data_IF_927680525389
#
_entry.id   IF_927680525389
#
_cell.length_a   1.000
_cell.length_b   1.000
_cell.length_c   1.000
_cell.angle_alpha   90.00
_cell.angle_beta   90.00
_cell.angle_gamma   90.00
#
_symmetry.space_group_name_H-M   'P 1'
#
loop_
_entity.id
_entity.type
_entity.pdbx_description
1 polymer ?
#
# COMPACT_ATOMS: atom_id res chain seq x y z
N UNK A 1 28.87 -4.86 7.27
CA UNK A 1 27.76 -3.97 6.87
C UNK A 1 27.14 -4.68 5.25
N UNK A 2 25.95 -4.85 5.24
CA UNK A 2 25.49 -4.80 3.52
C UNK A 2 25.52 -3.74 2.84
N UNK A 3 26.34 -3.98 2.44
CA UNK A 3 26.28 -2.85 0.69
C UNK A 3 25.21 -2.09 0.27
N UNK A 4 25.34 -0.81 0.31
CA UNK A 4 24.13 -0.18 0.14
C UNK A 4 23.93 -0.42 -1.83
N UNK A 5 23.12 -0.27 -2.33
CA UNK A 5 22.25 -1.07 -3.36
C UNK A 5 21.92 0.24 -3.99
N UNK A 6 22.78 0.71 -4.73
CA UNK A 6 22.59 2.28 -5.06
C UNK A 6 21.01 2.48 -6.37
N UNK A 7 21.06 0.87 -6.84
CA UNK A 7 20.16 0.74 -8.00
C UNK A 7 18.91 0.80 -7.19
N UNK A 8 18.28 -0.06 -6.13
CA UNK A 8 17.36 0.02 -5.34
C UNK A 8 17.27 1.47 -4.75
N UNK A 9 18.14 2.14 -4.21
CA UNK A 9 17.84 3.56 -4.30
C UNK A 9 16.95 4.83 -4.92
N UNK A 10 17.36 4.50 -6.18
CA UNK A 10 17.55 5.18 -7.49
C UNK A 10 15.75 4.71 -7.84
N UNK A 11 15.35 3.25 -7.76
CA UNK A 11 14.05 3.01 -8.24
C UNK A 11 13.19 3.47 -7.10
N UNK A 12 13.41 3.41 -5.82
CA UNK A 12 12.67 3.93 -4.33
C UNK A 12 12.61 5.67 -4.94
N UNK A 13 13.68 6.30 -5.48
CA UNK A 13 13.17 7.58 -5.44
C UNK A 13 12.51 7.90 -6.37
N UNK A 14 12.19 7.44 -7.44
CA UNK A 14 11.28 8.17 -8.53
C UNK A 14 10.24 6.85 -8.20
N UNK A 15 9.90 5.73 -7.62
CA UNK A 15 8.67 5.54 -6.94
C UNK A 15 8.05 6.65 -6.60
N UNK A 16 9.00 6.99 -5.52
CA UNK A 16 8.44 8.02 -4.26
C UNK A 16 7.72 9.40 -5.39
N UNK A 17 8.71 9.87 -6.10
CA UNK A 17 8.32 10.93 -7.08
C UNK A 17 6.78 10.43 -8.10
N UNK A 18 6.49 9.66 -8.12
CA UNK A 18 5.10 9.22 -8.64
C UNK A 18 4.30 8.61 -7.59
N UNK A 19 3.91 8.45 -6.76
CA UNK A 19 3.45 8.51 -5.77
C UNK A 19 3.02 10.01 -5.47
N UNK A 20 3.69 10.99 -5.51
CA UNK A 20 3.44 12.70 -5.23
C UNK A 20 2.69 12.80 -6.42
N UNK A 21 2.97 12.77 -7.78
CA UNK A 21 2.74 12.53 -8.90
C UNK A 21 0.89 12.34 -9.28
N UNK A 22 0.26 11.11 -8.79
CA UNK A 22 -0.89 10.38 -8.08
C UNK A 22 -1.87 11.37 -7.83
N UNK A 23 -0.69 12.13 -6.50
CA UNK A 23 -2.02 12.81 -5.32
C UNK A 23 -2.38 14.03 -5.82
N UNK A 24 -0.69 14.67 -6.88
CA UNK A 24 -1.26 16.12 -7.23
C UNK A 24 -2.03 15.81 -8.34
N UNK A 25 -2.73 14.56 -9.34
CA UNK A 25 -3.60 14.34 -10.33
C UNK A 25 -4.79 13.99 -9.82
N UNK A 26 -4.97 13.55 -8.60
CA UNK A 26 -6.01 13.01 -8.25
C UNK A 26 -7.50 13.79 -8.01
N UNK A 27 -7.12 14.88 -7.50
CA UNK A 27 -8.31 15.87 -7.50
C UNK A 27 -8.65 15.78 -8.58
N UNK A 28 -8.10 16.40 -9.98
CA UNK A 28 -8.16 16.54 -11.51
C UNK A 28 -9.37 15.16 -11.97
N UNK A 29 -8.34 13.77 -11.80
CA UNK A 29 -8.96 12.65 -12.20
C UNK A 29 -10.49 12.43 -11.83
N UNK A 30 -10.88 12.92 -10.62
CA UNK A 30 -12.17 12.83 -9.84
C UNK A 30 -12.95 13.74 -10.17
N UNK A 31 -12.47 15.26 -10.30
CA UNK A 31 -13.41 16.21 -10.56
C UNK A 31 -13.40 16.81 -11.70
N UNK A 32 -13.00 16.76 -12.60
CA UNK A 32 -12.93 17.35 -14.43
C UNK A 32 -14.25 16.72 -15.23
N UNK A 33 -14.49 17.32 -15.62
CA UNK A 33 -15.69 16.86 -16.69
C UNK A 33 -14.27 15.70 -17.37
N UNK A 34 -14.93 13.94 -18.09
CA UNK A 34 -14.10 13.10 -18.94
C UNK A 34 -13.96 13.59 -20.28
N UNK A 35 -14.55 14.57 -20.89
CA UNK A 35 -14.39 15.00 -21.95
C UNK A 35 -13.67 16.36 -22.42
N UNK A 36 -13.13 16.89 -21.47
CA UNK A 36 -11.96 17.76 -21.24
C UNK A 36 -10.38 17.18 -21.31
N UNK A 37 -9.59 18.01 -21.86
CA UNK A 37 -8.17 17.85 -22.37
C UNK A 37 -7.30 17.57 -20.74
N UNK A 38 -8.05 19.00 -19.68
CA UNK A 38 -7.45 18.48 -18.91
C UNK A 38 -7.66 16.87 -17.99
N UNK A 39 -8.82 16.53 -18.10
CA UNK A 39 -9.42 15.03 -17.11
C UNK A 39 -7.93 14.27 -18.33
N UNK A 40 -8.37 13.78 -19.50
CA UNK A 40 -7.29 13.01 -20.33
C UNK A 40 -5.78 13.14 -19.59
N UNK A 41 -5.19 14.27 -19.82
CA UNK A 41 -3.73 14.49 -19.43
C UNK A 41 -3.32 13.91 -17.78
N UNK A 42 -4.49 14.13 -16.92
CA UNK A 42 -4.49 13.78 -15.83
C UNK A 42 -4.60 12.42 -15.06
N UNK A 43 -5.23 11.96 -16.73
CA UNK A 43 -5.70 10.28 -15.92
C UNK A 43 -4.59 9.70 -16.67
N UNK A 44 -3.74 10.10 -17.58
CA UNK A 44 -2.84 9.39 -18.23
C UNK A 44 -1.53 9.67 -17.64
N UNK A 45 -1.33 10.65 -16.66
CA UNK A 45 -0.33 10.74 -16.05
C UNK A 45 -0.33 10.23 -14.16
N UNK A 46 -1.63 9.68 -14.41
CA UNK A 46 -2.07 8.85 -12.62
C UNK A 46 -2.33 7.48 -13.31
N UNK A 47 -2.44 6.97 -14.93
CA UNK A 47 -2.21 6.07 -14.94
C UNK A 47 -0.61 5.60 -14.95
N UNK A 48 -0.02 6.45 -15.51
CA UNK A 48 1.27 6.02 -15.85
C UNK A 48 2.29 6.12 -14.43
N UNK A 49 1.74 6.76 -13.02
CA UNK A 49 2.53 6.92 -11.86
C UNK A 49 1.96 5.61 -10.93
N UNK A 50 0.60 4.72 -11.36
CA UNK A 50 -0.02 3.50 -10.48
C UNK A 50 1.01 2.36 -10.59
N UNK A 51 1.72 2.11 -11.49
CA UNK A 51 3.32 1.78 -11.21
C UNK A 51 4.34 1.38 -9.85
N UNK A 52 4.29 2.76 -8.94
CA UNK A 52 4.85 3.29 -8.18
C UNK A 52 4.40 2.24 -7.04
N UNK A 53 3.40 1.66 -6.64
CA UNK A 53 3.37 0.86 -5.44
C UNK A 53 3.85 -0.28 -5.50
N UNK A 54 3.58 -0.74 -6.73
CA UNK A 54 4.35 -2.16 -7.43
C UNK A 54 5.77 -2.31 -7.10
N UNK A 55 6.64 -1.19 -7.53
CA UNK A 55 8.15 -0.70 -7.37
C UNK A 55 8.38 -0.96 -6.05
N UNK A 56 7.72 -0.30 -5.23
CA UNK A 56 7.96 -0.41 -3.76
C UNK A 56 7.82 -1.62 -3.30
N UNK A 57 6.86 -2.11 -3.57
CA UNK A 57 6.74 -3.91 -2.94
C UNK A 57 7.98 -4.91 -3.92
N UNK A 58 8.00 -4.58 -4.73
CA UNK A 58 9.19 -5.50 -5.40
C UNK A 58 10.68 -5.16 -4.85
N UNK A 59 11.06 -4.15 -4.60
CA UNK A 59 12.79 -4.01 -4.11
C UNK A 59 12.27 -4.20 -2.52
N UNK A 60 11.36 -3.92 -1.85
CA UNK A 60 11.41 -4.15 -0.24
C UNK A 60 11.12 -6.05 -0.22
N UNK A 61 10.55 -6.71 -1.64
CA UNK A 61 10.47 -8.18 -1.46
C UNK A 61 11.79 -8.70 -1.42
N UNK A 62 12.75 -8.53 -2.81
CA UNK A 62 13.66 -8.68 -2.69
C UNK A 62 15.34 -8.51 -2.20
N UNK A 63 14.68 -7.23 -0.86
CA UNK A 63 15.22 -7.12 0.04
C UNK A 63 15.08 -8.19 1.57
N UNK A 64 13.88 -8.81 1.62
CA UNK A 64 13.23 -9.67 2.88
C UNK A 64 13.81 -10.90 2.14
N UNK A 65 13.16 -11.19 0.77
CA UNK A 65 13.52 -12.53 0.58
C UNK A 65 14.79 -13.52 0.77
N UNK A 66 15.67 -11.75 0.77
CA UNK A 66 17.56 -12.01 0.44
C UNK A 66 17.83 -12.89 1.89
N UNK A 67 17.43 -12.31 2.57
CA UNK A 67 17.74 -13.12 4.16
C UNK A 67 17.82 -13.72 4.43
N UNK A 68 18.17 -14.95 5.04
CA UNK A 68 17.75 -16.31 5.84
C UNK A 68 18.33 -15.90 7.30
N UNK A 69 16.95 -15.28 7.99
CA UNK A 69 17.03 -15.17 9.27
C UNK A 69 15.72 -15.64 9.49
N UNK A 70 16.20 -16.29 11.28
CA UNK A 70 14.93 -17.06 12.19
C UNK A 70 13.76 -16.16 12.17
N UNK A 71 12.71 -16.92 12.20
CA UNK A 71 11.43 -16.02 12.27
C UNK A 71 11.08 -15.23 13.67
N UNK A 72 11.84 -15.53 14.71
CA UNK A 72 11.36 -14.80 15.55
C UNK A 72 12.46 -13.36 15.81
N UNK A 73 13.55 -13.31 15.08
CA UNK A 73 14.48 -12.04 14.76
C UNK A 73 14.00 -11.49 13.65
N UNK A 74 13.32 -12.06 13.03
CA UNK A 74 12.80 -11.30 11.61
C UNK A 74 11.58 -9.88 12.05
N UNK A 75 10.29 -10.83 12.81
CA UNK A 75 9.47 -10.72 13.32
C UNK A 75 9.89 -8.99 14.36
N UNK A 76 10.77 -9.78 15.36
CA UNK A 76 11.21 -8.71 16.50
C UNK A 76 11.71 -7.23 16.18
N UNK A 77 12.37 -7.34 14.89
CA UNK A 77 13.18 -5.70 14.36
C UNK A 77 12.24 -5.19 13.95
N UNK A 78 11.39 -6.10 12.90
CA UNK A 78 10.97 -5.31 11.82
C UNK A 78 9.36 -5.24 11.93
N UNK A 79 8.92 -6.13 11.78
CA UNK A 79 7.30 -6.20 12.58
C UNK A 79 6.88 -4.79 13.08
N UNK A 80 7.55 -4.97 14.42
CA UNK A 80 7.44 -4.42 15.92
C UNK A 80 7.60 -2.69 15.34
N UNK A 81 8.31 -2.22 14.27
CA UNK A 81 8.66 -1.02 13.91
C UNK A 81 7.54 -0.30 12.82
N UNK A 82 7.33 -1.93 12.09
CA UNK A 82 5.91 -1.19 11.33
C UNK A 82 4.52 -0.91 11.81
N UNK A 83 4.35 -2.23 13.16
CA UNK A 83 2.89 -2.19 14.05
C UNK A 83 2.43 -0.66 15.02
N UNK A 84 4.23 -0.30 15.17
CA UNK A 84 4.47 0.87 15.40
C UNK A 84 3.76 2.50 14.50
N UNK A 85 4.35 2.20 13.50
CA UNK A 85 4.23 2.83 12.50
C UNK A 85 2.57 2.93 12.03
N UNK A 86 1.83 1.53 11.94
CA UNK A 86 0.74 1.22 11.73
C UNK A 86 -0.40 2.37 12.55
N UNK A 87 0.12 1.78 14.19
CA UNK A 87 -0.84 2.37 15.23
C UNK A 87 -0.90 4.07 14.98
N UNK A 88 0.39 4.70 14.74
CA UNK A 88 1.03 5.88 15.29
C UNK A 88 -0.15 6.56 13.97
N UNK A 89 0.13 6.46 13.10
CA UNK A 89 -0.66 7.15 12.10
C UNK A 89 -2.17 6.84 11.52
N UNK A 90 -2.55 5.59 12.38
CA UNK A 90 -3.69 5.11 12.47
C UNK A 90 -4.41 5.77 13.54
N UNK A 91 -4.03 6.16 14.54
CA UNK A 91 -4.31 7.07 15.60
C UNK A 91 -4.59 8.24 15.34
N UNK A 92 -3.42 8.93 14.56
CA UNK A 92 -3.00 10.41 14.36
C UNK A 92 -4.38 10.83 13.20
N UNK A 93 -4.41 9.92 12.30
CA UNK A 93 -5.65 9.96 11.73
C UNK A 93 -7.07 10.18 11.82
N UNK A 94 -6.90 9.36 13.21
CA UNK A 94 -8.25 8.48 13.38
C UNK A 94 -8.52 10.31 14.55
N UNK A 95 -7.88 10.76 14.92
CA UNK A 95 -8.13 12.02 15.90
C UNK A 95 -7.78 13.07 14.83
N UNK A 96 -7.38 13.26 13.78
CA UNK A 96 -7.53 14.69 13.11
C UNK A 96 -8.92 14.13 12.25
N UNK A 97 -9.99 12.98 12.19
CA UNK A 97 -11.19 13.21 11.82
C UNK A 97 -11.85 14.00 12.73
N UNK A 98 -12.05 13.52 13.62
CA UNK A 98 -12.52 13.32 15.48
C UNK A 98 -12.55 15.11 15.43
N UNK A 99 -11.76 15.59 15.38
CA UNK A 99 -10.94 17.43 16.31
C UNK A 99 -11.48 17.91 14.73
N UNK A 100 -11.28 17.77 13.02
CA UNK A 100 -11.79 18.48 12.38
C UNK A 100 -13.53 17.85 11.95
N UNK A 101 -14.06 17.50 12.75
CA UNK A 101 -15.38 17.31 12.84
C UNK A 101 -16.23 16.91 11.56
N UNK A 102 -15.92 16.16 11.31
CA UNK A 102 -16.11 14.81 10.39
C UNK A 102 -16.62 13.91 10.76
N UNK A 103 -16.57 12.93 11.18
CA UNK A 103 -16.36 11.70 11.97
C UNK A 103 -17.10 11.51 13.20
N UNK A 104 -18.07 10.43 13.32
CA UNK A 104 -18.48 10.44 14.84
C UNK A 104 -18.92 8.60 14.78
N UNK A 105 -18.13 8.02 14.68
CA UNK A 105 -18.41 6.86 14.65
C UNK A 105 -19.25 5.83 15.28
N UNK A 106 -20.51 5.08 15.32
CA UNK A 106 -20.45 4.12 16.01
C UNK A 106 -19.33 2.96 16.43
N UNK A 107 -19.35 2.44 17.58
CA UNK A 107 -18.14 1.79 18.33
C UNK A 107 -18.30 0.88 17.11
N UNK A 108 -19.40 -0.15 16.45
CA UNK A 108 -19.05 -0.73 15.55
C UNK A 108 -18.67 -0.45 14.26
N UNK A 109 -18.70 0.91 13.54
CA UNK A 109 -18.11 1.11 12.23
C UNK A 109 -16.61 1.58 12.51
N UNK A 110 -16.15 2.04 14.03
CA UNK A 110 -14.79 2.25 14.21
C UNK A 110 -13.86 0.63 13.69
N UNK A 111 -14.59 0.21 14.21
CA UNK A 111 -14.08 -1.49 14.27
C UNK A 111 -14.14 -1.61 12.68
N UNK A 112 -14.84 -1.88 12.09
CA UNK A 112 -14.83 -1.97 10.33
C UNK A 112 -13.77 -0.88 9.94
N UNK A 113 -14.18 0.17 9.61
CA UNK A 113 -13.11 0.94 9.36
C UNK A 113 -11.65 0.49 9.92
N UNK A 114 -11.31 0.60 10.89
CA UNK A 114 -9.92 -0.02 11.43
C UNK A 114 -9.73 -1.37 10.42
N UNK A 115 -10.47 -2.35 10.58
CA UNK A 115 -9.95 -3.49 9.73
C UNK A 115 -9.99 -3.60 8.48
N UNK A 116 -11.06 -2.60 8.30
CA UNK A 116 -11.17 -2.66 6.37
C UNK A 116 -9.78 -1.06 6.10
N UNK A 117 -8.85 -0.43 6.90
CA UNK A 117 -8.39 0.57 6.71
C UNK A 117 -8.45 2.07 5.69
N UNK A 118 -10.04 2.38 6.10
CA UNK A 118 -10.83 3.34 5.48
C UNK A 118 -10.62 4.78 6.08
N UNK A 119 -9.65 4.12 6.90
CA UNK A 119 -9.29 5.59 8.16
C UNK A 119 -8.79 7.00 7.02
N UNK A 120 -7.86 6.21 6.77
CA UNK A 120 -7.63 7.29 5.49
C UNK A 120 -7.16 6.85 4.09
N UNK A 121 -7.26 7.62 3.23
CA UNK A 121 -7.01 6.94 1.44
C UNK A 121 -5.13 6.80 1.66
N UNK A 122 -4.32 7.05 2.71
CA UNK A 122 -2.63 7.18 2.84
C UNK A 122 -2.52 5.39 3.36
N UNK A 123 -3.66 5.53 3.95
CA UNK A 123 -2.88 4.01 5.18
C UNK A 123 -2.61 2.87 4.34
N UNK A 124 -3.46 2.69 3.10
CA UNK A 124 -3.54 1.25 2.17
C UNK A 124 -2.46 0.88 2.12
N UNK A 125 -1.23 1.81 1.52
CA UNK A 125 -0.18 1.21 1.62
C UNK A 125 0.62 0.27 2.94
N UNK A 126 0.13 1.03 3.84
CA UNK A 126 1.28 0.32 5.33
C UNK A 126 0.68 -0.72 5.46
N UNK A 127 -0.71 -0.93 5.35
CA UNK A 127 -1.77 -1.97 5.49
C UNK A 127 -1.15 -3.20 4.56
N UNK A 128 -1.11 -2.99 3.33
CA UNK A 128 -0.37 -3.70 2.14
C UNK A 128 0.99 -4.08 2.51
N UNK A 129 1.71 -3.24 2.67
CA UNK A 129 2.88 -3.79 3.40
C UNK A 129 2.94 -4.87 4.61
N UNK A 130 2.35 -4.58 5.48
CA UNK A 130 1.67 -5.36 7.05
C UNK A 130 1.48 -6.80 6.34
N UNK A 131 0.63 -6.84 5.43
CA UNK A 131 0.03 -8.33 4.63
C UNK A 131 1.42 -9.11 4.22
N UNK A 132 2.39 -8.01 3.27
CA UNK A 132 3.55 -8.67 2.75
C UNK A 132 4.43 -8.88 3.98
N UNK A 133 4.90 -8.38 4.69
CA UNK A 133 5.25 -9.07 5.73
C UNK A 133 5.16 -10.23 7.03
N UNK A 134 3.65 -10.26 6.98
CA UNK A 134 3.05 -11.54 7.14
C UNK A 134 3.07 -12.79 6.40
N UNK A 135 3.02 -12.45 5.42
CA UNK A 135 3.54 -13.41 4.07
C UNK A 135 4.88 -14.20 3.96
N UNK A 136 5.94 -12.85 4.18
CA UNK A 136 7.15 -13.24 3.80
C UNK A 136 7.91 -14.57 4.22
N UNK A 137 7.77 -14.83 5.75
CA UNK A 137 7.53 -16.17 6.12
C UNK A 137 7.63 -17.21 5.38
N UNK A 138 6.16 -16.98 4.77
CA UNK A 138 5.59 -18.20 4.30
C UNK A 138 6.07 -19.01 3.21
N UNK A 139 6.44 -17.15 2.44
CA UNK A 139 7.08 -16.98 0.98
C UNK A 139 8.26 -17.54 1.31
N UNK A 140 9.22 -17.45 2.16
CA UNK A 140 10.52 -17.78 2.01
C UNK A 140 10.81 -19.28 1.86
N UNK A 141 9.60 -20.07 2.93
CA UNK A 141 9.40 -21.90 2.77
C UNK A 141 9.47 -22.49 1.63
N UNK A 142 8.51 -21.56 0.65
CA UNK A 142 7.93 -21.98 -0.31
C UNK A 142 9.18 -21.70 -1.36
N UNK A 143 10.45 -22.21 -1.51
CA UNK A 143 11.25 -22.06 -2.54
C UNK A 143 10.93 -23.16 -3.46
N UNK A 144 10.66 -22.37 -4.99
CA UNK A 144 11.06 -22.54 -5.78
C UNK A 144 9.57 -23.57 -6.60
N UNK A 145 8.93 -24.08 -6.16
CA UNK A 145 7.39 -24.58 -6.66
C UNK A 145 6.43 -23.36 -7.54
N UNK A 146 6.92 -23.41 -9.01
CA UNK A 146 6.06 -22.07 -10.07
C UNK A 146 5.00 -22.07 -9.98
N UNK A 147 4.28 -23.07 -9.60
CA UNK A 147 2.78 -23.25 -10.00
C UNK A 147 1.71 -22.53 -8.52
N UNK A 148 2.59 -22.71 -7.52
CA UNK A 148 2.42 -22.14 -6.21
C UNK A 148 2.25 -20.46 -5.83
N UNK A 149 3.74 -20.34 -6.63
CA UNK A 149 4.12 -19.06 -6.30
C UNK A 149 3.33 -18.01 -7.12
N UNK A 150 2.99 -18.65 -8.72
CA UNK A 150 1.90 -18.48 -9.61
C UNK A 150 0.52 -18.26 -8.64
N UNK A 151 -0.02 -18.95 -8.35
CA UNK A 151 -0.84 -18.91 -7.18
C UNK A 151 -1.10 -17.43 -6.53
N UNK A 152 0.05 -17.46 -5.40
CA UNK A 152 0.30 -16.51 -4.15
C UNK A 152 0.17 -15.35 -5.08
N UNK A 153 1.19 -14.89 -5.99
CA UNK A 153 1.22 -13.33 -6.77
C UNK A 153 -0.27 -13.59 -7.61
N UNK A 154 -1.22 -14.58 -8.30
CA UNK A 154 -2.48 -13.99 -8.86
C UNK A 154 -3.71 -13.73 -7.73
N UNK A 155 -3.48 -14.47 -6.39
CA UNK A 155 -4.16 -14.36 -5.52
C UNK A 155 -4.46 -12.76 -4.59
N UNK A 156 -2.93 -12.33 -4.58
CA UNK A 156 -2.54 -10.72 -3.82
C UNK A 156 -2.92 -10.20 -4.97
N UNK A 157 -2.95 -10.30 -6.74
CA UNK A 157 -3.24 -9.38 -7.78
C UNK A 157 -4.79 -9.66 -7.60
N UNK A 158 -5.49 -10.65 -7.61
CA UNK A 158 -7.00 -10.54 -7.37
C UNK A 158 -7.53 -9.69 -6.12
N UNK A 159 -7.02 -10.04 -5.01
CA UNK A 159 -7.14 -9.45 -3.90
C UNK A 159 -7.15 -7.72 -3.82
N UNK A 160 -5.45 -7.65 -4.41
CA UNK A 160 -6.10 -6.18 -4.92
C UNK A 160 -6.77 -5.53 -5.98
N UNK A 161 -7.46 -6.53 -7.13
CA UNK A 161 -8.12 -5.86 -7.80
C UNK A 161 -9.14 -5.57 -7.04
N UNK A 162 -9.64 -6.36 -6.59
CA UNK A 162 -11.07 -6.79 -5.48
C UNK A 162 -11.40 -5.60 -4.42
N UNK A 163 -10.08 -4.80 -3.77
CA UNK A 163 -9.72 -3.98 -3.22
C UNK A 163 -10.37 -2.56 -3.78
N UNK A 164 -9.50 -2.76 -4.82
CA UNK A 164 -9.59 -1.54 -6.08
C UNK A 164 -11.16 -1.29 -6.40
N UNK A 165 -11.92 -2.36 -6.68
CA UNK A 165 -13.08 -2.54 -7.22
C UNK A 165 -14.02 -1.97 -5.97
N UNK A 166 -14.00 -1.95 -4.82
CA UNK A 166 -14.98 -2.01 -3.57
C UNK A 166 -14.56 -0.25 -3.54
N UNK A 167 -12.95 -0.03 -3.36
CA UNK A 167 -12.84 1.79 -3.87
C UNK A 167 -13.68 2.62 -4.78
N UNK A 168 -13.83 2.17 -5.82
CA UNK A 168 -14.90 2.61 -6.83
C UNK A 168 -16.28 2.68 -6.33
N UNK A 169 -16.53 1.85 -6.06
CA UNK A 169 -18.07 1.36 -5.51
C UNK A 169 -18.87 2.46 -4.51
N UNK A 170 -17.52 2.63 -3.45
CA UNK A 170 -17.86 3.57 -2.51
C UNK A 170 -17.41 5.30 -2.74
N UNK A 171 -16.77 5.62 -3.69
CA UNK A 171 -16.71 7.26 -4.45
C UNK A 171 -18.10 7.28 -5.31
N UNK A 172 -18.68 6.70 -5.45
CA UNK A 172 -20.20 6.84 -6.29
C UNK A 172 -21.91 6.67 -5.00
N UNK A 173 -21.29 6.81 -3.92
CA UNK A 173 -22.19 7.09 -3.05
C UNK A 173 -22.09 8.60 -2.46
#
# INVERSE_FOLDING_TARGET
>A
MTQRDTRADLIKSMATFLVVLIHIVATTVLTADTSTYEWFLANCLDSFARVAPPLFFMISGAFLLSKKEPFGVFFSKRATKLLISILFWTLLYLILRITVGKYNPSGSELIEDLLSGNIYYHLWFINAIAIIYLLTPILRNFTVDKPIMLKIVLAIVLFALSWYGNYINLAHL
#
